data_IF_445583721589
#
_entry.id   IF_445583721589
#
_cell.length_a   1.000
_cell.length_b   1.000
_cell.length_c   1.000
_cell.angle_alpha   90.00
_cell.angle_beta   90.00
_cell.angle_gamma   90.00
#
_symmetry.space_group_name_H-M   'P 1'
#
loop_
_entity.id
_entity.type
_entity.pdbx_description
1 polymer ?
#
# COMPACT_ATOMS: atom_id res chain seq x y z
N UNK A 1 -0.66 2.06 -9.90
CA UNK A 1 0.03 1.20 -8.97
C UNK A 1 0.60 0.08 -8.83
N UNK A 2 1.84 -0.51 -8.80
CA UNK A 2 2.01 -1.79 -9.05
C UNK A 2 2.15 -2.45 -7.60
N UNK A 3 2.85 -3.69 -7.46
CA UNK A 3 3.54 -4.38 -6.56
C UNK A 3 4.55 -3.84 -6.04
N UNK A 4 4.92 -3.50 -7.02
CA UNK A 4 6.98 -2.65 -6.95
C UNK A 4 6.66 -1.46 -6.03
N UNK A 5 5.92 -0.47 -6.41
CA UNK A 5 5.81 0.38 -5.68
C UNK A 5 4.78 0.44 -4.13
N UNK A 6 3.66 -0.23 -4.58
CA UNK A 6 3.36 -0.62 -2.60
C UNK A 6 4.79 -0.86 -2.15
N UNK A 7 5.20 -1.78 -2.11
CA UNK A 7 6.64 -1.94 -1.70
C UNK A 7 7.66 -1.61 -1.31
N UNK A 8 8.04 -0.59 -2.17
CA UNK A 8 8.89 0.52 -1.91
C UNK A 8 8.51 1.64 -1.21
N UNK A 9 7.19 1.90 -1.13
CA UNK A 9 6.51 2.81 -0.18
C UNK A 9 6.57 2.16 1.43
N UNK A 10 6.43 1.02 1.62
CA UNK A 10 6.40 0.17 2.87
C UNK A 10 7.78 0.12 3.37
N UNK A 11 8.73 -0.06 2.49
CA UNK A 11 10.27 0.18 3.00
C UNK A 11 10.40 1.72 3.16
N UNK A 12 9.91 2.63 2.75
CA UNK A 12 10.39 4.44 2.73
C UNK A 12 9.68 4.20 4.17
N UNK A 13 8.56 4.15 4.43
CA UNK A 13 7.82 4.35 5.46
C UNK A 13 8.77 3.50 6.92
N UNK A 14 8.82 2.08 6.73
CA UNK A 14 8.98 1.80 7.84
C UNK A 14 11.16 2.08 8.09
N UNK A 15 11.15 2.51 7.08
CA UNK A 15 13.18 2.99 7.20
C UNK A 15 14.04 1.99 7.07
N UNK A 16 13.42 0.88 5.69
CA UNK A 16 14.18 -0.30 6.10
C UNK A 16 15.30 0.07 5.13
N UNK A 17 16.75 0.06 5.87
CA UNK A 17 17.80 0.28 5.01
C UNK A 17 18.42 -0.14 3.51
N UNK A 18 17.66 -1.96 3.20
CA UNK A 18 18.16 -3.14 2.48
C UNK A 18 17.58 -2.44 0.95
N UNK A 19 17.85 -3.40 0.59
CA UNK A 19 17.39 -3.15 -1.52
C UNK A 19 16.42 -4.09 -1.37
N UNK A 20 15.41 -3.70 -2.20
CA UNK A 20 14.82 -4.34 -2.53
C UNK A 20 14.74 -5.84 -3.59
N UNK A 21 14.27 -6.81 -3.56
CA UNK A 21 14.78 -7.92 -4.66
C UNK A 21 13.11 -8.50 -4.91
N UNK A 22 12.62 -8.30 -6.45
CA UNK A 22 11.84 -9.33 -7.16
C UNK A 22 12.16 -10.29 -7.83
N UNK A 23 11.64 -11.55 -7.44
CA UNK A 23 12.28 -12.76 -8.33
C UNK A 23 11.24 -13.00 -9.07
N UNK A 24 11.46 -12.58 -10.65
CA UNK A 24 10.46 -12.85 -11.87
C UNK A 24 10.56 -14.57 -12.45
N UNK A 25 10.75 -15.22 -11.79
CA UNK A 25 10.84 -16.52 -11.86
C UNK A 25 9.43 -17.23 -11.15
N UNK A 26 9.30 -16.05 -10.41
CA UNK A 26 7.83 -16.50 -9.65
C UNK A 26 6.06 -15.58 -10.39
N UNK A 27 5.11 -16.62 -10.51
CA UNK A 27 4.41 -16.17 -11.46
C UNK A 27 3.59 -14.70 -10.42
N UNK A 28 3.51 -13.99 -11.50
CA UNK A 28 2.34 -12.98 -11.04
C UNK A 28 1.03 -13.50 -11.28
N UNK A 29 -0.21 -12.45 -10.13
CA UNK A 29 -1.50 -12.89 -9.99
C UNK A 29 -1.98 -12.22 -11.40
N UNK A 30 -3.44 -12.05 -10.97
CA UNK A 30 -4.23 -10.81 -11.70
C UNK A 30 -3.38 -9.63 -12.44
N UNK A 31 -3.17 -9.24 -13.74
CA UNK A 31 -2.23 -7.77 -13.95
C UNK A 31 -3.00 -6.33 -13.34
N UNK A 32 -4.47 -6.82 -12.90
CA UNK A 32 -5.12 -5.57 -12.68
C UNK A 32 -6.08 -5.93 -12.09
N UNK A 33 -6.31 -5.80 -10.77
CA UNK A 33 -7.69 -5.52 -9.63
C UNK A 33 -7.63 -4.98 -8.68
N UNK A 34 -8.86 -3.33 -9.08
CA UNK A 34 -9.67 -2.94 -8.65
C UNK A 34 -11.30 -2.47 -8.52
N UNK A 35 -11.49 -1.78 -7.60
CA UNK A 35 -13.03 -1.43 -7.59
C UNK A 35 -13.29 -0.39 -8.61
N UNK A 36 -14.38 -0.17 -9.24
CA UNK A 36 -14.95 0.99 -9.65
C UNK A 36 -15.59 2.02 -8.82
N UNK A 37 -15.20 3.15 -8.39
CA UNK A 37 -15.69 3.78 -7.22
C UNK A 37 -17.18 4.86 -7.74
N UNK A 38 -17.35 5.05 -9.13
CA UNK A 38 -18.05 6.19 -9.35
C UNK A 38 -19.52 5.92 -8.18
N UNK A 39 -20.03 5.35 -7.93
CA UNK A 39 -21.05 5.15 -7.38
C UNK A 39 -21.09 6.05 -5.93
N UNK A 40 -20.11 5.48 -5.11
CA UNK A 40 -19.75 5.78 -3.84
C UNK A 40 -19.42 7.40 -4.23
N UNK A 41 -18.62 8.03 -5.06
CA UNK A 41 -18.15 9.26 -5.25
C UNK A 41 -19.70 10.14 -5.51
N UNK A 42 -20.75 9.64 -6.62
CA UNK A 42 -22.08 9.77 -6.45
C UNK A 42 -22.39 10.26 -5.29
N UNK A 43 -22.89 9.24 -4.33
CA UNK A 43 -23.09 9.51 -3.34
C UNK A 43 -22.43 10.68 -2.18
N UNK A 44 -21.58 11.60 -2.64
CA UNK A 44 -20.95 12.57 -2.11
C UNK A 44 -19.81 12.01 -1.04
N UNK A 45 -19.11 10.57 -1.22
CA UNK A 45 -18.04 10.16 -0.43
C UNK A 45 -17.09 10.03 -1.10
N UNK A 46 -15.83 10.39 -0.72
CA UNK A 46 -14.07 10.20 -1.84
C UNK A 46 -13.55 9.60 -0.43
N UNK A 47 -11.82 8.56 -0.55
CA UNK A 47 -11.31 8.57 -0.10
C UNK A 47 -10.45 9.70 0.41
N UNK A 48 -10.03 10.16 2.01
CA UNK A 48 -9.68 11.11 1.87
C UNK A 48 -8.05 10.56 2.74
N UNK A 49 -8.00 9.30 2.70
CA UNK A 49 -6.66 8.78 3.06
C UNK A 49 -5.92 8.73 1.90
N UNK A 50 -4.24 8.86 1.90
CA UNK A 50 -3.39 8.53 0.66
C UNK A 50 -3.09 7.19 1.40
N UNK A 51 -2.34 6.86 0.06
CA UNK A 51 -1.70 4.75 0.69
C UNK A 51 -1.25 5.52 1.55
N UNK A 52 0.47 6.10 1.63
CA UNK A 52 1.56 6.31 2.12
C UNK A 52 1.25 6.76 3.58
N UNK A 53 0.20 7.99 3.54
CA UNK A 53 -0.54 8.82 5.04
C UNK A 53 -1.20 7.08 6.20
N UNK A 54 -1.63 6.50 5.15
CA UNK A 54 -2.61 5.00 5.96
C UNK A 54 -1.47 4.13 6.43
N UNK A 55 -0.14 3.81 5.52
CA UNK A 55 0.61 2.85 5.59
C UNK A 55 1.59 3.49 7.14
N UNK A 56 1.75 5.14 7.05
CA UNK A 56 2.56 5.33 8.13
C UNK A 56 1.97 5.25 9.44
N UNK A 57 0.46 5.38 9.83
CA UNK A 57 -0.49 5.42 10.69
C UNK A 57 -0.20 4.09 11.02
N UNK A 58 -1.11 3.11 10.10
CA UNK A 58 -0.50 1.91 10.64
C UNK A 58 0.89 1.30 11.07
N UNK A 59 1.46 1.44 10.78
CA UNK A 59 3.24 1.33 11.23
C UNK A 59 3.03 1.79 12.32
N UNK A 60 2.63 2.99 12.69
CA UNK A 60 3.05 3.71 14.20
C UNK A 60 1.96 3.06 14.92
N UNK A 61 0.79 2.67 14.51
CA UNK A 61 0.24 1.81 15.45
C UNK A 61 0.78 0.15 15.95
N UNK A 62 1.16 -0.25 14.81
CA UNK A 62 1.59 -1.74 15.15
C UNK A 62 3.09 -1.40 15.99
N UNK A 63 3.64 -0.09 16.04
CA UNK A 63 5.12 0.16 17.12
C UNK A 63 4.46 0.45 18.50
N UNK A 64 3.66 0.84 19.01
CA UNK A 64 2.82 1.26 19.94
C UNK A 64 2.28 0.53 20.60
N UNK A 65 1.85 -0.96 19.95
CA UNK A 65 0.91 -2.15 20.43
C UNK A 65 1.77 -3.68 20.11
N UNK A 66 3.51 -3.14 19.61
CA UNK A 66 4.06 -4.71 19.74
C UNK A 66 4.81 -4.34 20.84
N UNK A 67 4.19 -5.77 21.45
CA UNK A 67 4.71 -6.66 22.92
C UNK A 67 6.43 -7.12 22.49
#
# INVERSE_FOLDING_TARGET
>A
MTIRQLAEIVAKVIGFPGKLAFDSSKPDGTPRKLLAVERMSSLGWTANATLESGIAQAYHDFLEHAV
#
